data_IF_028041865503
#
_entry.id   IF_028041865503
#
_cell.length_a   1.000
_cell.length_b   1.000
_cell.length_c   1.000
_cell.angle_alpha   90.00
_cell.angle_beta   90.00
_cell.angle_gamma   90.00
#
_symmetry.space_group_name_H-M   'P 1'
#
loop_
_entity.id
_entity.type
_entity.pdbx_description
1 polymer ?
#
# COMPACT_ATOMS: atom_id res chain seq x y z
N UNK A 1 -6.77 31.35 11.70
CA UNK A 1 -6.15 30.76 10.09
C UNK A 1 -4.80 30.17 10.57
N UNK A 2 -4.28 30.36 11.99
CA UNK A 2 -3.22 30.06 12.32
C UNK A 2 -2.97 28.80 13.03
N UNK A 3 -4.68 27.43 13.30
CA UNK A 3 -4.44 26.74 14.02
C UNK A 3 -3.92 25.18 13.30
N UNK A 4 -4.75 25.69 11.78
CA UNK A 4 -4.20 24.36 10.41
C UNK A 4 -3.08 24.61 10.03
N UNK A 5 -2.17 25.47 10.08
CA UNK A 5 -0.51 25.05 10.10
C UNK A 5 0.59 24.33 11.17
N UNK A 6 0.23 24.32 12.21
CA UNK A 6 0.61 23.57 13.26
C UNK A 6 0.71 22.10 13.50
N UNK A 7 -0.44 21.38 12.47
CA UNK A 7 -0.73 20.17 12.21
C UNK A 7 0.17 19.10 11.13
N UNK A 8 0.86 19.87 10.30
CA UNK A 8 1.40 19.59 9.59
C UNK A 8 3.54 19.59 10.16
N UNK A 9 3.48 19.29 11.24
CA UNK A 9 4.79 19.63 11.93
C UNK A 9 5.61 18.02 12.24
N UNK A 10 4.53 17.36 12.18
CA UNK A 10 5.04 16.03 12.88
C UNK A 10 5.70 14.93 11.73
N UNK A 11 6.57 14.45 11.46
CA UNK A 11 6.96 13.35 10.39
C UNK A 11 5.91 12.29 10.94
N UNK A 12 5.56 12.14 9.36
CA UNK A 12 5.07 10.56 9.39
C UNK A 12 5.71 9.50 10.20
N UNK A 13 4.77 8.21 10.67
CA UNK A 13 5.87 7.21 11.77
C UNK A 13 6.73 6.83 11.41
N UNK A 14 6.92 6.48 9.82
CA UNK A 14 7.92 5.50 9.57
C UNK A 14 8.93 6.25 9.04
N UNK A 15 9.08 7.66 9.22
CA UNK A 15 10.32 8.73 9.09
C UNK A 15 10.96 8.87 10.65
N UNK A 16 10.12 8.77 11.55
CA UNK A 16 10.92 9.43 13.23
C UNK A 16 11.86 8.28 13.20
N UNK A 17 12.91 9.06 14.07
CA UNK A 17 14.03 8.13 14.15
C UNK A 17 13.84 7.93 15.70
N UNK A 18 13.03 6.72 16.21
CA UNK A 18 12.92 6.62 17.67
C UNK A 18 13.99 5.61 18.14
N UNK A 19 14.11 5.11 19.13
CA UNK A 19 15.48 4.36 19.73
C UNK A 19 15.40 3.06 18.74
N UNK A 20 16.11 2.91 17.80
CA UNK A 20 16.70 1.53 17.51
C UNK A 20 16.88 0.01 18.72
N UNK A 21 16.69 -0.51 18.18
CA UNK A 21 17.51 -2.27 19.03
C UNK A 21 18.61 -1.78 18.80
N UNK A 22 19.78 -2.42 19.33
CA UNK A 22 21.00 -2.87 19.52
C UNK A 22 20.98 -3.67 18.32
N UNK A 23 20.13 -4.47 17.83
CA UNK A 23 20.16 -5.44 16.65
C UNK A 23 20.17 -4.80 15.57
N UNK A 24 19.18 -4.04 15.39
CA UNK A 24 19.15 -2.95 14.08
C UNK A 24 20.27 -1.92 14.05
N UNK A 25 20.67 -1.29 14.79
CA UNK A 25 21.95 -0.27 15.00
C UNK A 25 23.30 -1.37 14.25
N UNK A 26 23.26 -2.45 14.87
CA UNK A 26 24.46 -3.29 14.42
C UNK A 26 24.24 -3.55 12.51
N UNK A 27 23.35 -3.81 12.43
CA UNK A 27 22.94 -4.67 11.27
C UNK A 27 23.00 -3.08 9.81
N UNK A 28 22.07 -2.21 10.30
CA UNK A 28 22.19 -1.12 9.50
C UNK A 28 24.27 -0.68 9.04
N UNK A 29 25.02 -0.58 10.44
CA UNK A 29 25.74 -0.28 10.44
C UNK A 29 27.26 -1.34 9.10
N UNK A 30 26.03 -2.80 8.90
CA UNK A 30 27.06 -3.01 7.71
C UNK A 30 26.19 -3.53 6.03
N UNK A 31 24.65 -2.34 6.31
CA UNK A 31 24.21 -2.82 5.16
C UNK A 31 24.77 -0.93 3.89
N UNK A 32 24.71 -1.62 2.94
CA UNK A 32 24.04 -0.82 1.74
C UNK A 32 24.05 0.77 2.45
N UNK A 33 24.30 1.88 2.08
CA UNK A 33 23.33 2.74 2.80
C UNK A 33 23.70 4.30 0.98
N UNK A 34 22.00 4.17 1.20
CA UNK A 34 21.76 5.99 -0.10
C UNK A 34 21.48 6.80 0.59
N UNK A 35 21.28 8.45 0.01
CA UNK A 35 20.66 9.65 0.30
C UNK A 35 19.03 9.62 -0.48
N UNK A 36 18.34 9.64 -0.05
CA UNK A 36 17.13 9.45 -0.44
C UNK A 36 16.88 11.30 -0.50
N UNK A 37 15.59 11.99 -1.33
CA UNK A 37 16.34 13.36 -1.81
C UNK A 37 15.47 14.37 -0.74
N UNK A 38 15.61 13.75 0.73
CA UNK A 38 15.43 14.83 1.85
C UNK A 38 17.05 14.74 2.66
N UNK A 39 17.76 14.02 1.94
CA UNK A 39 19.29 13.88 2.68
C UNK A 39 18.88 12.41 4.00
N UNK A 40 18.10 12.06 3.55
CA UNK A 40 18.09 10.82 4.75
C UNK A 40 18.61 9.62 4.58
N UNK A 41 19.31 8.70 5.37
CA UNK A 41 19.76 7.54 5.02
C UNK A 41 18.67 6.54 4.61
N UNK A 42 18.15 5.70 3.67
CA UNK A 42 17.96 4.66 3.15
C UNK A 42 18.99 3.55 3.40
N UNK A 43 18.61 2.29 4.24
CA UNK A 43 19.28 1.25 3.96
C UNK A 43 18.99 0.29 3.07
N UNK A 44 19.16 -0.66 2.72
CA UNK A 44 19.24 -1.65 1.45
C UNK A 44 19.37 -3.30 2.42
N UNK A 45 17.80 -3.44 2.58
CA UNK A 45 17.73 -4.83 3.47
C UNK A 45 16.66 -5.81 2.09
N UNK A 46 17.77 -6.91 1.80
CA UNK A 46 16.57 -7.86 1.02
C UNK A 46 16.29 -7.67 0.17
N UNK A 47 16.69 -6.70 -0.62
CA UNK A 47 16.55 -6.29 -1.83
C UNK A 47 15.79 -4.80 -2.28
N UNK A 48 15.54 -4.53 -1.07
CA UNK A 48 14.63 -3.29 -1.04
C UNK A 48 15.63 -2.10 -0.24
N UNK A 49 15.11 -0.51 -0.08
CA UNK A 49 15.40 0.21 0.75
C UNK A 49 14.67 1.27 1.98
N UNK A 50 15.13 1.10 2.79
CA UNK A 50 14.31 1.19 4.13
C UNK A 50 14.91 2.30 5.03
N UNK A 51 14.07 3.39 5.53
CA UNK A 51 14.30 4.38 6.58
C UNK A 51 14.85 3.27 8.15
N UNK A 52 15.34 3.68 8.89
CA UNK A 52 15.70 2.92 10.30
C UNK A 52 14.67 2.73 10.64
N UNK A 53 13.68 3.23 11.55
CA UNK A 53 12.29 3.08 11.85
C UNK A 53 11.50 1.56 10.74
N UNK A 54 11.46 2.03 9.96
CA UNK A 54 11.04 1.07 8.66
C UNK A 54 11.62 -0.10 8.80
N UNK A 55 12.80 -0.89 8.83
CA UNK A 55 13.61 -1.58 9.15
C UNK A 55 13.58 -2.13 10.29
N UNK A 56 13.28 -1.51 11.52
CA UNK A 56 13.23 -1.85 12.90
C UNK A 56 11.78 -2.55 13.02
N UNK A 57 11.33 -1.58 12.47
CA UNK A 57 9.66 -2.60 12.45
C UNK A 57 9.68 -4.02 11.44
N UNK A 58 10.39 -3.89 10.21
CA UNK A 58 9.92 -5.27 9.32
C UNK A 58 11.10 -6.16 10.56
N UNK A 59 12.06 -5.86 11.20
CA UNK A 59 12.94 -7.06 11.90
C UNK A 59 11.44 -7.44 13.01
N UNK A 60 11.05 -6.61 13.56
CA UNK A 60 10.50 -6.71 14.58
C UNK A 60 9.21 -7.84 13.97
N UNK A 61 8.76 -7.53 12.88
CA UNK A 61 8.03 -8.30 12.28
C UNK A 61 8.04 -9.76 11.99
N UNK A 62 9.35 -9.86 11.26
CA UNK A 62 9.88 -10.93 10.99
C UNK A 62 10.37 -11.85 12.53
N UNK A 63 10.44 -11.10 13.26
CA UNK A 63 10.72 -12.24 14.49
C UNK A 63 9.87 -13.18 15.20
N UNK A 64 8.51 -12.23 15.25
CA UNK A 64 7.15 -12.08 15.93
C UNK A 64 5.84 -12.57 15.44
N UNK A 65 5.66 -12.00 14.06
CA UNK A 65 4.48 -11.81 13.52
C UNK A 65 4.50 -13.51 13.38
N UNK A 66 3.20 -14.09 13.66
CA UNK A 66 2.85 -15.84 12.91
C UNK A 66 1.40 -15.34 12.29
N UNK A 67 1.25 -15.90 10.90
CA UNK A 67 0.61 -16.02 10.42
C UNK A 67 -0.63 -16.85 10.70
N UNK A 68 -1.82 -16.41 10.70
CA UNK A 68 -3.09 -17.65 10.75
C UNK A 68 -3.61 -18.19 9.05
N UNK A 69 -3.69 -19.16 9.13
CA UNK A 69 -4.51 -19.98 8.11
C UNK A 69 -5.61 -18.47 7.20
N UNK A 70 -5.90 -18.29 8.16
CA UNK A 70 -7.33 -17.21 8.12
C UNK A 70 -7.03 -15.81 7.74
N UNK A 71 -5.64 -15.60 8.24
CA UNK A 71 -5.18 -14.34 7.86
C UNK A 71 -5.26 -13.83 6.17
N UNK A 72 -5.37 -12.22 5.83
CA UNK A 72 -5.68 -11.80 4.70
C UNK A 72 -4.43 -10.80 5.08
N UNK A 73 -3.95 -10.85 3.75
CA UNK A 73 -2.38 -9.58 3.92
C UNK A 73 -2.92 -8.70 2.47
N UNK A 74 -3.02 -7.35 2.49
CA UNK A 74 -2.82 -6.38 1.52
C UNK A 74 -1.75 -5.84 0.88
N UNK A 75 -1.19 -6.67 -0.05
CA UNK A 75 -0.19 -5.99 -0.37
C UNK A 75 0.06 -4.89 -1.60
N UNK A 76 0.87 -3.68 -1.44
CA UNK A 76 0.80 -2.99 -2.80
C UNK A 76 2.03 -2.20 -2.70
N UNK A 77 2.64 -2.04 -3.67
CA UNK A 77 3.44 -0.85 -4.00
C UNK A 77 3.19 0.40 -3.25
N UNK A 78 3.61 1.50 -2.37
CA UNK A 78 2.71 2.85 -1.99
C UNK A 78 2.47 3.36 -3.52
N UNK A 79 1.43 3.94 -3.16
CA UNK A 79 0.35 4.58 -4.06
C UNK A 79 -0.32 3.41 -5.37
N UNK A 80 -0.55 2.58 -5.33
CA UNK A 80 -0.93 1.61 -6.40
C UNK A 80 -2.65 1.18 -6.09
N UNK A 81 -3.24 2.10 -4.97
CA UNK A 81 -4.53 1.73 -4.59
C UNK A 81 -5.19 1.25 -3.59
N UNK A 82 -4.02 1.36 -2.16
CA UNK A 82 -4.11 0.52 -1.24
C UNK A 82 -5.20 1.09 -0.32
N UNK A 83 -5.63 2.26 -0.46
CA UNK A 83 -6.91 2.65 -0.03
C UNK A 83 -8.40 2.01 -0.23
N UNK A 84 -8.16 1.92 -1.83
CA UNK A 84 -9.63 1.72 -2.25
C UNK A 84 -9.42 0.30 -1.70
N UNK A 85 -8.19 -0.94 -2.43
CA UNK A 85 -7.91 -2.07 -1.97
C UNK A 85 -8.39 -2.61 -0.51
N UNK A 86 -8.19 -1.83 0.65
CA UNK A 86 -8.34 -1.74 1.59
C UNK A 86 -10.02 -1.91 2.55
N UNK A 87 -10.42 -0.64 1.54
CA UNK A 87 -12.01 -0.37 2.09
C UNK A 87 -12.69 -1.60 1.15
N UNK A 88 -12.61 -2.11 -0.27
CA UNK A 88 -12.97 -3.32 -0.77
C UNK A 88 -12.92 -4.28 0.13
N UNK A 89 -11.54 -5.18 0.29
CA UNK A 89 -11.71 -6.01 1.27
C UNK A 89 -12.42 -6.13 2.43
N UNK A 90 -12.62 -5.16 3.22
CA UNK A 90 -13.12 -4.94 4.54
C UNK A 90 -14.07 -5.11 3.87
N UNK A 91 -14.97 -4.55 2.94
CA UNK A 91 -16.77 -4.27 2.64
C UNK A 91 -17.01 -5.99 2.15
N UNK A 92 -16.48 -6.78 1.47
CA UNK A 92 -16.46 -7.74 1.33
C UNK A 92 -16.51 -9.02 2.01
N UNK A 93 -15.65 -9.02 2.97
CA UNK A 93 -15.01 -9.70 3.85
C UNK A 93 -15.98 -9.56 5.35
N UNK A 94 -16.76 -8.44 5.37
CA UNK A 94 -17.41 -7.94 6.47
C UNK A 94 -18.98 -7.75 6.11
N UNK A 95 -19.34 -8.11 4.97
CA UNK A 95 -20.83 -8.04 4.17
C UNK A 95 -21.80 -8.21 4.64
N UNK A 96 -21.58 -9.17 5.47
CA UNK A 96 -22.63 -10.35 6.39
C UNK A 96 -22.82 -9.56 7.45
N UNK A 97 -21.76 -9.45 8.62
CA UNK A 97 -22.13 -8.59 9.51
C UNK A 97 -22.23 -6.89 9.25
N UNK A 98 -21.97 -6.19 8.10
CA UNK A 98 -22.11 -4.76 7.64
C UNK A 98 -22.49 -4.85 6.75
N UNK A 99 -23.55 -5.21 6.43
CA UNK A 99 -24.25 -4.80 5.14
C UNK A 99 -24.16 -3.15 4.51
N UNK A 100 -23.66 -3.54 3.04
CA UNK A 100 -23.39 -2.58 2.31
C UNK A 100 -23.88 -0.93 2.35
N UNK A 101 -25.63 -1.16 2.96
CA UNK A 101 -25.93 -0.02 2.71
C UNK A 101 -26.63 0.05 4.31
N UNK A 102 -25.99 -0.18 5.16
CA UNK A 102 -25.85 0.05 6.28
C UNK A 102 -25.66 1.26 7.12
N UNK A 103 -26.52 1.89 7.55
CA UNK A 103 -26.39 3.54 7.96
C UNK A 103 -24.55 3.68 9.41
N UNK A 104 -24.60 2.42 9.63
CA UNK A 104 -23.68 2.24 10.77
C UNK A 104 -22.48 1.69 9.98
N UNK A 105 -22.07 1.27 8.92
CA UNK A 105 -21.13 0.91 8.49
C UNK A 105 -19.92 1.38 8.54
N UNK A 106 -18.57 0.86 9.22
CA UNK A 106 -17.51 1.21 9.60
C UNK A 106 -16.51 2.58 8.78
N UNK A 107 -16.46 1.30 7.56
CA UNK A 107 -16.07 2.97 6.18
C UNK A 107 -17.13 4.06 6.24
N UNK A 108 -17.91 4.30 7.05
CA UNK A 108 -19.09 5.55 6.95
C UNK A 108 -18.36 6.44 8.16
N UNK A 109 -17.82 6.19 8.70
CA UNK A 109 -17.54 6.58 10.44
C UNK A 109 -15.44 6.46 10.46
N UNK A 110 -14.85 5.95 9.81
CA UNK A 110 -13.53 5.24 9.73
C UNK A 110 -13.21 5.37 8.31
N UNK A 111 -11.25 5.62 8.62
CA UNK A 111 -11.07 5.64 7.82
C UNK A 111 -10.44 4.23 7.20
N UNK A 112 -10.20 3.60 6.17
CA UNK A 112 -9.45 2.49 5.60
C UNK A 112 -8.41 2.16 5.91
N UNK A 113 -7.75 2.85 6.13
CA UNK A 113 -6.16 2.78 7.23
C UNK A 113 -6.37 2.23 8.41
N UNK A 114 -7.22 2.71 9.18
CA UNK A 114 -7.63 2.08 10.52
C UNK A 114 -8.12 1.14 10.59
N UNK A 115 -9.39 0.84 9.87
CA UNK A 115 -9.49 -0.74 9.67
C UNK A 115 -8.73 -1.51 9.42
N UNK A 116 -8.12 -1.23 8.71
CA UNK A 116 -7.21 -2.53 7.70
C UNK A 116 -5.72 -1.85 8.22
N UNK A 117 -4.83 -2.29 9.06
CA UNK A 117 -3.87 -1.67 9.55
C UNK A 117 -2.47 -2.05 9.10
N UNK A 118 -1.83 -1.45 8.54
CA UNK A 118 0.01 -1.64 8.21
C UNK A 118 0.47 -2.39 9.08
N UNK A 119 1.21 -3.32 8.36
CA UNK A 119 2.02 -4.03 9.17
C UNK A 119 3.50 -3.32 9.66
N UNK A 120 4.27 -2.68 9.15
CA UNK A 120 5.46 -2.15 8.94
C UNK A 120 5.34 -0.82 9.56
N UNK A 121 4.00 0.37 9.06
CA UNK A 121 4.03 1.34 9.18
C UNK A 121 3.04 1.72 10.35
N UNK A 122 2.83 0.87 10.70
CA UNK A 122 1.68 1.10 11.75
C UNK A 122 1.87 0.07 13.31
N UNK A 123 2.07 -1.05 13.04
CA UNK A 123 1.60 -2.34 14.28
C UNK A 123 3.17 -2.67 14.87
N UNK A 124 4.08 -2.66 13.81
CA UNK A 124 5.23 -2.97 14.35
C UNK A 124 6.17 -1.69 14.41
N UNK A 125 6.28 -0.66 14.14
CA UNK A 125 7.06 0.41 14.22
C UNK A 125 6.33 1.01 15.61
N UNK A 126 5.36 0.93 15.90
CA UNK A 126 4.83 1.65 17.40
C UNK A 126 5.14 0.45 18.48
N UNK A 127 5.33 -0.72 18.21
CA UNK A 127 5.66 -1.91 19.23
C UNK A 127 5.75 -2.98 18.58
N UNK A 128 7.44 -3.29 19.28
CA UNK A 128 7.78 -4.20 18.74
C UNK A 128 7.00 -6.08 18.70
N UNK A 129 6.26 -5.86 20.03
CA UNK A 129 5.16 -7.25 19.63
C UNK A 129 4.04 -6.85 20.21
N UNK A 130 2.78 -6.41 19.13
CA UNK A 130 1.77 -5.56 19.06
C UNK A 130 1.00 -7.20 19.47
N UNK A 131 -0.27 -6.64 20.13
CA UNK A 131 -0.91 -7.52 20.29
C UNK A 131 -2.20 -7.70 19.47
N UNK A 132 -2.15 -8.86 18.37
CA UNK A 132 -2.88 -9.27 17.64
C UNK A 132 -3.74 -10.06 17.37
N UNK A 133 -4.04 -10.46 19.02
CA UNK A 133 -4.67 -11.36 19.42
C UNK A 133 -6.49 -10.97 19.52
N UNK A 134 -6.68 -10.02 19.61
CA UNK A 134 -8.10 -8.76 20.18
C UNK A 134 -8.32 -8.61 18.48
N UNK A 135 -7.67 -8.79 17.09
CA UNK A 135 -8.37 -8.37 15.84
C UNK A 135 -9.04 -9.70 15.56
N UNK A 136 -10.50 -8.99 15.16
CA UNK A 136 -11.35 -10.18 14.29
C UNK A 136 -10.88 -10.95 13.48
N UNK A 137 -11.12 -12.18 13.54
CA UNK A 137 -11.09 -12.91 12.26
C UNK A 137 -12.43 -13.04 10.75
N UNK A 138 -11.85 -13.04 9.54
CA UNK A 138 -10.16 -12.98 9.84
C UNK A 138 -9.25 -11.70 9.76
N UNK A 139 -8.38 -11.74 10.41
CA UNK A 139 -7.20 -10.24 10.84
C UNK A 139 -7.14 -9.85 9.65
N UNK A 140 -7.33 -8.58 9.34
CA UNK A 140 -6.66 -7.89 7.83
C UNK A 140 -5.70 -7.29 7.89
N UNK A 141 -4.78 -7.07 6.95
CA UNK A 141 -3.37 -6.88 7.51
C UNK A 141 -3.06 -6.07 6.25
N UNK A 142 -2.30 -4.82 5.79
CA UNK A 142 -1.15 -3.81 4.70
C UNK A 142 -0.26 -4.16 5.32
N UNK A 143 0.37 -4.04 4.08
CA UNK A 143 1.92 -3.87 3.74
C UNK A 143 2.35 -3.07 2.41
N UNK A 144 3.44 -2.80 2.11
CA UNK A 144 4.10 -2.11 1.29
C UNK A 144 5.35 -3.20 0.96
N UNK A 145 5.78 -4.29 1.92
CA UNK A 145 7.21 -4.66 2.01
C UNK A 145 7.10 -5.78 0.27
N UNK A 146 8.25 -5.62 0.08
CA UNK A 146 8.65 -6.80 -0.83
C UNK A 146 7.94 -8.39 -0.19
N UNK A 147 7.79 -9.16 -1.71
CA UNK A 147 7.60 -10.68 -1.24
C UNK A 147 8.16 -11.53 -0.35
N UNK A 148 9.56 -11.16 -0.71
CA UNK A 148 10.89 -11.76 0.04
C UNK A 148 10.71 -11.87 1.52
N UNK A 149 10.52 -10.10 1.49
CA UNK A 149 10.81 -9.45 3.15
C UNK A 149 9.53 -10.37 3.57
N UNK A 150 8.15 -10.79 3.45
CA UNK A 150 7.07 -11.28 3.82
C UNK A 150 6.86 -12.64 3.87
N UNK A 151 7.64 -13.63 2.69
CA UNK A 151 7.48 -14.86 2.79
C UNK A 151 7.68 -15.92 3.56
N UNK A 152 9.14 -15.04 4.50
CA UNK A 152 9.42 -16.27 5.96
C UNK A 152 8.45 -16.14 6.98
N UNK A 153 7.72 -15.48 6.91
CA UNK A 153 6.76 -14.92 7.79
C UNK A 153 5.41 -15.97 7.62
N UNK A 154 5.13 -15.85 6.23
CA UNK A 154 4.07 -16.78 5.81
C UNK A 154 4.13 -17.93 5.15
N UNK A 155 5.36 -18.72 5.68
CA UNK A 155 6.05 -20.25 4.80
C UNK A 155 4.99 -21.63 5.55
N UNK A 156 4.85 -21.24 6.67
CA UNK A 156 4.02 -21.99 7.12
C UNK A 156 2.66 -21.96 7.54
N UNK A 157 1.87 -20.72 6.45
CA UNK A 157 0.67 -20.76 6.59
C UNK A 157 -0.21 -20.50 5.64
N UNK A 158 -1.01 -21.08 4.68
CA UNK A 158 -1.82 -20.84 3.65
C UNK A 158 -2.70 -19.33 3.50
N UNK A 159 -2.37 -18.41 4.45
CA UNK A 159 -2.95 -17.21 4.71
C UNK A 159 -2.76 -16.23 2.91
N UNK A 160 -3.56 -15.94 2.75
CA UNK A 160 -4.29 -15.01 1.63
C UNK A 160 -3.44 -14.06 1.73
N UNK A 161 -2.31 -13.59 0.29
CA UNK A 161 -2.07 -12.20 -0.27
C UNK A 161 -2.99 -11.75 -1.37
N UNK A 162 -3.18 -10.30 -1.22
CA UNK A 162 -3.64 -9.97 -2.19
C UNK A 162 -2.74 -8.92 -2.74
N UNK A 163 -2.50 -9.05 -3.97
CA UNK A 163 -1.27 -7.72 -4.47
C UNK A 163 -1.88 -6.72 -5.30
N UNK A 164 -1.78 -5.13 -4.67
CA UNK A 164 -2.46 -4.20 -5.99
C UNK A 164 -1.30 -3.65 -6.82
N UNK A 165 -1.44 -4.19 -7.77
CA UNK A 165 -0.62 -3.43 -8.97
C UNK A 165 -1.07 -1.84 -9.51
N UNK A 166 -0.37 -1.20 -10.20
CA UNK A 166 -0.85 0.21 -10.87
C UNK A 166 0.37 0.25 -11.79
N UNK A 167 -0.03 1.33 -12.86
CA UNK A 167 1.20 1.56 -13.96
C UNK A 167 1.88 2.70 -13.53
N UNK A 168 3.14 2.30 -13.48
CA UNK A 168 4.32 3.38 -12.79
C UNK A 168 4.22 5.11 -12.70
N UNK A 169 3.88 4.99 -14.14
CA UNK A 169 4.27 6.29 -14.13
C UNK A 169 2.75 7.30 -13.54
N UNK A 170 1.31 6.84 -13.23
CA UNK A 170 0.72 7.15 -12.47
C UNK A 170 0.69 6.76 -11.23
N UNK A 171 1.79 5.74 -10.53
CA UNK A 171 2.57 5.65 -9.15
C UNK A 171 3.08 6.82 -8.90
N UNK A 172 4.21 7.31 -9.76
CA UNK A 172 5.03 7.92 -9.80
C UNK A 172 4.40 10.05 -9.32
N UNK A 173 3.61 9.66 -10.83
CA UNK A 173 2.56 11.38 -9.90
C UNK A 173 2.04 11.25 -8.79
N UNK A 174 1.48 10.11 -8.58
CA UNK A 174 1.06 10.32 -7.25
C UNK A 174 1.81 10.01 -5.73
N UNK A 175 2.97 9.99 -5.81
CA UNK A 175 3.75 9.79 -5.07
C UNK A 175 4.82 11.20 -5.07
N UNK A 176 4.89 11.78 -6.03
CA UNK A 176 5.19 13.50 -6.32
C UNK A 176 3.94 14.44 -5.25
N UNK A 177 2.89 14.41 -5.73
CA UNK A 177 1.66 14.38 -5.09
C UNK A 177 1.73 14.44 -3.51
N UNK A 178 2.04 13.03 -3.55
CA UNK A 178 1.58 12.61 -2.16
C UNK A 178 2.81 13.26 -0.65
N UNK A 179 4.31 13.21 -0.88
CA UNK A 179 5.18 13.76 -0.95
C UNK A 179 4.96 15.47 0.04
N UNK A 180 3.97 15.93 -0.85
CA UNK A 180 3.51 17.71 -0.22
C UNK A 180 2.62 17.23 1.11
N UNK A 181 2.39 16.34 1.60
CA UNK A 181 1.45 15.91 2.94
C UNK A 181 2.27 15.47 4.05
N UNK A 182 3.76 14.90 3.41
CA UNK A 182 4.26 13.86 4.68
C UNK A 182 5.42 14.93 4.96
N UNK A 183 5.91 15.72 3.90
CA UNK A 183 7.14 16.52 3.90
C UNK A 183 7.19 17.63 3.47
N UNK A 184 8.10 18.58 4.58
CA UNK A 184 7.70 20.12 4.66
C UNK A 184 8.47 20.35 3.16
N UNK A 185 8.04 21.48 2.17
CA UNK A 185 7.74 22.01 1.29
C UNK A 185 10.13 22.09 1.39
N UNK A 186 10.30 22.65 2.35
CA UNK A 186 12.08 23.55 2.28
C UNK A 186 12.83 22.48 2.12
N UNK A 187 12.31 20.88 2.83
CA UNK A 187 13.10 19.59 2.90
C UNK A 187 13.08 18.90 1.26
N UNK A 188 12.87 19.64 0.23
CA UNK A 188 12.45 19.28 -1.33
C UNK A 188 12.43 20.40 -2.48
N UNK A 189 12.44 21.66 -1.93
CA UNK A 189 12.55 22.72 -2.80
C UNK A 189 13.07 22.44 -3.96
N UNK A 190 14.33 21.58 -3.68
CA UNK A 190 15.38 21.88 -5.56
C UNK A 190 15.15 20.21 -5.47
N UNK A 191 14.57 19.47 -5.30
CA UNK A 191 14.08 18.45 -5.97
C UNK A 191 12.83 18.05 -6.76
N UNK A 192 13.20 17.77 -8.17
CA UNK A 192 11.91 18.15 -9.17
C UNK A 192 11.50 16.61 -9.43
N UNK A 193 10.70 16.78 -10.68
CA UNK A 193 9.72 15.93 -10.89
C UNK A 193 10.42 14.54 -11.70
N UNK A 194 11.50 15.40 -12.64
CA UNK A 194 12.64 14.65 -13.31
C UNK A 194 13.79 13.86 -11.88
N UNK A 195 14.01 14.65 -11.12
CA UNK A 195 14.92 13.62 -10.10
C UNK A 195 14.08 12.78 -9.56
N UNK A 196 12.70 13.13 -9.51
CA UNK A 196 12.16 11.75 -8.86
C UNK A 196 12.05 10.50 -10.05
N UNK A 197 12.07 10.92 -11.57
CA UNK A 197 11.98 9.87 -12.79
C UNK A 197 13.24 9.12 -12.71
N UNK A 198 14.23 9.95 -12.37
CA UNK A 198 15.84 9.06 -12.30
C UNK A 198 16.06 8.63 -11.22
N UNK A 199 15.54 8.84 -10.21
CA UNK A 199 15.50 8.40 -8.30
C UNK A 199 14.57 6.57 -8.90
N UNK A 200 13.48 6.61 -9.65
CA UNK A 200 12.76 5.89 -9.92
C UNK A 200 13.79 4.63 -11.07
N UNK A 201 14.32 5.25 -11.86
CA UNK A 201 15.34 4.46 -12.82
C UNK A 201 16.31 3.59 -12.32
N UNK A 202 16.77 4.38 -10.79
CA UNK A 202 18.24 3.64 -10.33
C UNK A 202 17.36 2.63 -9.54
N UNK A 203 16.25 2.59 -8.75
CA UNK A 203 15.63 2.03 -7.88
C UNK A 203 15.75 2.29 -6.48
N UNK A 204 16.28 3.75 -5.83
CA UNK A 204 17.35 4.09 -4.80
C UNK A 204 16.00 5.30 -4.39
N UNK A 205 14.77 4.22 -3.41
CA UNK A 205 13.77 5.07 -2.64
C UNK A 205 13.09 4.43 -1.80
N UNK A 206 12.84 5.19 -1.00
CA UNK A 206 12.04 4.26 0.16
C UNK A 206 11.10 3.05 -0.47
N UNK A 207 10.96 2.05 0.17
CA UNK A 207 10.05 0.71 -0.35
C UNK A 207 11.06 0.42 -1.86
N UNK A 208 11.57 0.63 -2.58
CA UNK A 208 11.99 0.69 -3.86
C UNK A 208 13.20 -0.76 -4.10
N UNK A 209 13.25 -1.30 -4.91
CA UNK A 209 12.73 -1.00 -6.43
C UNK A 209 11.03 -1.34 -6.94
N UNK A 210 10.48 -0.60 -7.34
CA UNK A 210 9.17 -1.16 -8.09
C UNK A 210 9.24 -2.42 -8.80
N UNK A 211 10.08 -2.13 -9.89
CA UNK A 211 9.70 -3.06 -11.08
C UNK A 211 10.21 -4.48 -10.48
N UNK A 212 10.98 -4.32 -9.19
CA UNK A 212 11.28 -6.11 -8.31
C UNK A 212 10.25 -6.04 -7.46
N UNK A 213 10.15 -5.58 -6.72
CA UNK A 213 8.07 -5.74 -5.84
C UNK A 213 7.62 -6.25 -6.97
N UNK A 214 7.29 -5.52 -7.90
CA UNK A 214 5.96 -6.00 -8.91
C UNK A 214 6.39 -7.40 -9.25
N UNK A 215 7.38 -7.30 -10.31
CA UNK A 215 7.84 -8.90 -10.36
C UNK A 215 7.95 -9.97 -9.88
N UNK A 216 8.09 -9.70 -8.48
CA UNK A 216 8.48 -11.03 -7.39
C UNK A 216 6.76 -11.19 -7.18
N UNK A 217 5.65 -10.54 -6.62
CA UNK A 217 4.57 -10.86 -6.56
C UNK A 217 3.49 -11.31 -8.01
N UNK A 218 3.86 -10.70 -9.09
CA UNK A 218 3.33 -11.23 -10.21
C UNK A 218 3.98 -12.68 -10.54
N UNK A 219 5.09 -13.23 -10.13
CA UNK A 219 5.81 -14.51 -10.25
C UNK A 219 4.86 -15.70 -9.69
N UNK A 220 4.71 -14.98 -7.91
CA UNK A 220 4.24 -15.65 -7.16
C UNK A 220 2.44 -16.24 -7.34
N UNK A 221 2.37 -14.74 -7.88
CA UNK A 221 0.79 -15.35 -8.33
C UNK A 221 0.69 -16.36 -9.62
N UNK A 222 1.73 -16.22 -10.13
CA UNK A 222 1.44 -17.30 -11.33
C UNK A 222 2.08 -19.06 -10.79
N UNK A 223 2.44 -19.26 -9.06
CA UNK A 223 2.57 -20.26 -8.38
C UNK A 223 1.20 -20.98 -7.88
N UNK A 224 0.96 -22.24 -8.63
CA UNK A 224 -0.25 -22.62 -7.97
C UNK A 224 -0.81 -23.01 -6.79
N UNK A 225 0.50 -23.37 -6.10
CA UNK A 225 0.93 -23.61 -4.25
C UNK A 225 0.99 -22.07 -3.57
N UNK A 226 0.96 -21.09 -4.33
CA UNK A 226 1.15 -19.89 -3.46
C UNK A 226 -0.58 -18.90 -3.75
N UNK A 227 -0.75 -18.75 -2.03
CA UNK A 227 -2.31 -18.31 -2.29
C UNK A 227 -2.43 -16.88 -2.67
N UNK A 228 -1.41 -16.41 -3.36
CA UNK A 228 -1.11 -14.77 -3.91
C UNK A 228 -2.23 -14.36 -5.24
N UNK A 229 -3.01 -13.67 -5.03
CA UNK A 229 -3.91 -13.12 -6.12
C UNK A 229 -3.19 -11.16 -6.57
N UNK A 230 -2.92 -11.69 -7.80
CA UNK A 230 -2.46 -10.60 -7.92
C UNK A 230 -3.46 -9.64 -9.07
N UNK A 231 -4.05 -8.52 -8.71
CA UNK A 231 -4.43 -7.49 -9.25
C UNK A 231 -4.38 -5.81 -10.08
N UNK A 232 -4.55 -5.66 -10.93
CA UNK A 232 -4.09 -4.73 -11.12
C UNK A 232 -5.26 -2.98 -11.41
N UNK A 233 -5.04 -2.11 -10.91
CA UNK A 233 -5.74 -0.73 -10.95
C UNK A 233 -6.37 -0.64 -11.95
N UNK A 234 -6.27 -0.75 -12.97
CA UNK A 234 -6.52 -0.48 -14.58
C UNK A 234 -7.86 -1.22 -14.74
N UNK A 235 -7.83 -2.67 -14.09
CA UNK A 235 -8.82 -3.54 -14.59
C UNK A 235 -9.95 -3.03 -13.27
N UNK A 236 -9.40 -2.69 -12.19
CA UNK A 236 -11.01 -2.79 -11.02
C UNK A 236 -11.24 -1.72 -11.66
N UNK A 237 -10.69 0.02 -12.28
CA UNK A 237 -11.35 0.65 -13.06
C UNK A 237 -12.34 0.58 -13.98
N UNK A 238 -12.08 -0.02 -15.01
CA UNK A 238 -12.60 -1.16 -16.27
C UNK A 238 -13.74 -1.82 -16.14
N UNK A 239 -13.49 -3.13 -15.02
CA UNK A 239 -14.42 -3.83 -14.94
C UNK A 239 -15.01 -4.32 -13.14
N UNK A 240 -15.33 -3.26 -12.29
CA UNK A 240 -14.92 -3.53 -10.85
C UNK A 240 -16.31 -4.78 -10.55
N UNK A 241 -16.94 -4.78 -10.99
CA UNK A 241 -17.41 -6.21 -10.73
C UNK A 241 -17.38 -7.49 -10.99
N UNK A 242 -16.97 -7.23 -11.75
CA UNK A 242 -15.51 -8.60 -12.46
C UNK A 242 -14.82 -9.16 -11.25
N UNK A 243 -13.75 -7.84 -10.87
CA UNK A 243 -12.91 -7.86 -10.36
C UNK A 243 -13.01 -7.90 -8.54
N UNK A 244 -14.26 -7.17 -8.31
CA UNK A 244 -14.29 -7.77 -6.95
C UNK A 244 -15.27 -9.26 -6.88
N UNK A 245 -15.97 -9.44 -7.96
CA UNK A 245 -16.25 -11.48 -7.74
C UNK A 245 -15.24 -11.71 -7.81
N UNK A 246 -14.26 -11.77 -8.42
CA UNK A 246 -12.47 -12.62 -8.10
C UNK A 246 -11.66 -12.29 -7.02
N UNK A 247 -12.44 -11.17 -6.60
CA UNK A 247 -11.81 -11.11 -5.12
C UNK A 247 -12.24 -11.63 -4.65
N UNK A 248 -13.34 -11.68 -4.06
CA UNK A 248 -14.45 -12.61 -3.41
C UNK A 248 -14.33 -13.49 -3.14
N UNK A 249 -14.28 -14.66 -4.55
CA UNK A 249 -13.82 -16.20 -4.70
C UNK A 249 -12.74 -16.32 -4.35
N UNK A 250 -11.31 -15.78 -4.53
CA UNK A 250 -9.65 -16.02 -4.16
C UNK A 250 -10.30 -16.05 -2.09
N UNK A 251 -10.81 -15.08 -1.91
CA UNK A 251 -11.16 -14.56 -0.57
C UNK A 251 -11.48 -15.61 0.07
N UNK A 252 -12.35 -16.41 -0.59
CA UNK A 252 -13.34 -18.40 -0.51
C UNK A 252 -14.58 -17.17 0.18
N UNK A 253 -14.87 -16.57 -0.40
CA UNK A 253 -16.15 -15.59 0.30
C UNK A 253 -16.80 -15.15 -0.59
N UNK A 254 -17.33 -15.88 -1.70
CA UNK A 254 -17.76 -16.04 -3.12
C UNK A 254 -19.29 -15.06 -2.89
N UNK A 255 -19.70 -14.38 -3.48
CA UNK A 255 -20.92 -13.63 -3.64
C UNK A 255 -22.27 -15.00 -3.75
N UNK A 256 -23.07 -14.88 -3.08
CA UNK A 256 -24.55 -15.61 -3.34
C UNK A 256 -25.14 -15.36 -4.90
N UNK A 257 -26.02 -16.03 -5.33
CA UNK A 257 -26.92 -15.36 -6.62
C UNK A 257 -27.67 -15.08 -5.86
N UNK A 258 -28.63 -15.21 -4.90
CA UNK A 258 -28.69 -13.88 -3.83
C UNK A 258 -28.81 -12.83 -3.52
N UNK A 259 -26.82 -12.57 -3.29
CA UNK A 259 -26.43 -11.47 -3.13
C UNK A 259 -26.00 -10.73 -4.96
N UNK A 260 -26.30 -11.03 -5.66
CA UNK A 260 -26.23 -10.91 -6.85
C UNK A 260 -27.47 -10.23 -7.54
N UNK A 261 -28.36 -10.88 -7.52
CA UNK A 261 -29.58 -10.68 -7.55
C UNK A 261 -30.12 -9.69 -7.36
N UNK A 262 -29.38 -9.29 -5.21
CA UNK A 262 -30.13 -7.54 -4.66
C UNK A 262 -28.91 -6.67 -5.13
N UNK A 263 -28.06 -6.78 -6.39
CA UNK A 263 -26.87 -5.25 -6.41
C UNK A 263 -26.13 -5.37 -4.98
N UNK A 264 -25.81 -6.46 -3.95
CA UNK A 264 -24.95 -6.71 -3.15
C UNK A 264 -23.27 -5.72 -3.63
N UNK A 265 -23.06 -6.56 -4.40
CA UNK A 265 -21.73 -6.46 -5.67
C UNK A 265 -21.54 -4.36 -5.62
N UNK A 266 -22.92 -4.33 -6.34
CA UNK A 266 -23.18 -2.67 -7.13
C UNK A 266 -22.75 -1.59 -5.37
N UNK A 267 -24.12 -2.22 -4.24
CA UNK A 267 -23.76 -1.58 -2.93
C UNK A 267 -22.43 -1.39 -2.39
N UNK A 268 -21.22 -2.40 -3.00
CA UNK A 268 -20.23 -2.58 -2.25
C UNK A 268 -19.56 -1.69 -2.82
N UNK A 269 -19.33 -1.66 -4.15
CA UNK A 269 -18.44 -1.08 -4.95
C UNK A 269 -18.83 1.08 -4.93
N UNK A 270 -20.39 0.97 -4.61
CA UNK A 270 -20.54 2.58 -4.55
C UNK A 270 -20.51 2.61 -3.18
N UNK A 271 -20.58 1.89 -2.05
CA UNK A 271 -19.55 2.57 -0.45
C UNK A 271 -18.34 2.90 -0.92
N UNK A 272 -17.52 1.94 -1.60
CA UNK A 272 -16.49 1.96 -1.95
C UNK A 272 -15.18 2.62 -2.96
N UNK A 273 -16.44 3.69 -3.24
CA UNK A 273 -16.33 4.31 -4.54
C UNK A 273 -15.36 5.88 -4.00
N UNK A 274 -14.38 6.08 -5.03
CA UNK A 274 -13.84 7.22 -4.66
C UNK A 274 -14.62 8.68 -4.42
N UNK A 275 -15.78 8.59 -5.04
CA UNK A 275 -16.28 9.75 -5.05
C UNK A 275 -17.28 9.83 -3.06
N UNK A 276 -17.46 8.73 -2.76
CA UNK A 276 -18.12 8.52 -1.60
C UNK A 276 -17.31 8.57 -0.45
N UNK A 277 -16.35 8.09 -0.61
CA UNK A 277 -14.92 7.58 0.39
C UNK A 277 -14.23 9.29 0.44
N UNK A 278 -13.98 10.06 -0.49
CA UNK A 278 -12.77 10.92 -0.38
C UNK A 278 -14.04 12.32 0.40
N UNK A 279 -15.46 11.91 -0.07
CA UNK A 279 -16.61 12.79 0.87
C UNK A 279 -16.72 12.58 2.32
N UNK A 280 -16.64 11.94 2.75
CA UNK A 280 -16.71 11.41 4.44
C UNK A 280 -15.84 12.31 5.27
N UNK A 281 -16.15 12.58 6.34
CA UNK A 281 -15.72 13.65 7.16
C UNK A 281 -14.61 13.28 7.66
N UNK A 282 -14.46 11.94 8.01
CA UNK A 282 -13.30 10.98 8.66
C UNK A 282 -12.41 10.64 7.75
N UNK A 283 -12.63 10.84 6.34
CA UNK A 283 -11.33 11.12 5.38
C UNK A 283 -10.93 12.58 5.36
N UNK A 284 -11.84 13.65 5.18
CA UNK A 284 -11.33 14.70 5.22
C UNK A 284 -10.22 15.92 6.51
N UNK A 285 -10.70 15.14 7.44
CA UNK A 285 -10.03 15.74 8.90
C UNK A 285 -9.35 14.93 9.55
N UNK A 286 -8.60 15.48 10.81
CA UNK A 286 -8.13 14.05 11.48
C UNK A 286 -6.51 13.86 11.09
N UNK A 287 -6.29 12.82 11.92
CA UNK A 287 -4.41 12.16 11.27
C UNK A 287 -5.26 10.34 11.31
N UNK A 288 -4.42 9.72 10.26
CA UNK A 288 -4.46 8.32 10.17
C UNK A 288 -3.77 7.72 11.30
N UNK A 289 -3.48 6.12 11.43
CA UNK A 289 -3.38 5.47 12.15
C UNK A 289 -1.32 5.46 11.91
N UNK A 290 -0.77 5.96 10.15
CA UNK A 290 0.12 6.44 9.99
C UNK A 290 0.23 7.65 9.99
N UNK A 291 -0.04 8.38 10.87
CA UNK A 291 0.39 10.20 11.26
C UNK A 291 0.25 10.71 9.94
N UNK A 292 -0.25 10.31 9.02
CA UNK A 292 -0.87 11.08 7.53
C UNK A 292 -1.98 11.38 7.62
N UNK A 293 -2.35 13.03 7.51
CA UNK A 293 -3.81 13.69 7.22
C UNK A 293 -4.63 12.39 6.44
N UNK A 294 -5.70 12.47 6.35
CA UNK A 294 -6.55 10.92 5.88
C UNK A 294 -7.09 12.01 4.53
N UNK A 295 -7.40 12.64 4.06
CA UNK A 295 -7.16 13.60 2.66
C UNK A 295 -6.19 13.61 1.77
N UNK A 296 -4.90 13.28 2.65
CA UNK A 296 -4.12 13.05 1.43
C UNK A 296 -3.78 11.68 0.85
N UNK A 297 -4.66 10.60 1.36
CA UNK A 297 -4.60 9.51 0.78
C UNK A 297 -5.74 9.35 -0.64
N UNK A 298 -6.88 10.88 -0.98
CA UNK A 298 -7.60 11.25 -1.57
C UNK A 298 -7.65 12.25 -2.56
N UNK A 299 -6.71 11.97 -4.09
CA UNK A 299 -6.55 13.18 -4.90
C UNK A 299 -7.58 12.94 -5.86
N UNK A 300 -7.35 11.53 -7.03
CA UNK A 300 -8.08 11.33 -7.89
C UNK A 300 -9.00 10.30 -8.42
N UNK A 301 -8.14 9.58 -8.13
CA UNK A 301 -8.70 7.74 -8.36
C UNK A 301 -8.85 7.71 -9.48
N UNK A 302 -8.31 8.33 -10.49
CA UNK A 302 -8.27 7.79 -11.81
C UNK A 302 -7.19 7.73 -12.89
N UNK A 303 -7.51 6.76 -14.06
CA UNK A 303 -6.12 6.13 -14.44
C UNK A 303 -6.29 7.36 -15.93
N UNK A 304 -4.27 7.44 -16.05
CA UNK A 304 -3.63 8.00 -16.80
C UNK A 304 -3.21 9.34 -16.90
N UNK A 305 -3.52 10.11 -15.57
CA UNK A 305 -3.12 11.09 -15.11
C UNK A 305 -1.69 11.93 -15.06
N UNK A 306 -0.83 10.70 -15.21
CA UNK A 306 0.48 11.28 -15.37
C UNK A 306 0.85 11.53 -16.67
N UNK A 307 -0.20 12.08 -17.96
CA UNK A 307 0.07 12.35 -19.09
C UNK A 307 -0.20 13.66 -18.93
N UNK A 308 -0.97 14.72 -17.96
CA UNK A 308 -0.75 16.23 -17.09
C UNK A 308 0.55 16.55 -16.48
N UNK A 309 1.06 15.65 -16.62
CA UNK A 309 2.74 15.73 -15.25
C UNK A 309 3.88 15.47 -16.07
N UNK A 310 4.18 14.41 -16.82
CA UNK A 310 5.06 13.80 -16.98
C UNK A 310 5.51 14.21 -18.66
N UNK A 311 6.73 14.40 -19.27
CA UNK A 311 7.19 15.05 -19.95
C UNK A 311 7.22 14.03 -21.01
N UNK A 312 7.32 13.71 -22.56
CA UNK A 312 7.53 12.50 -23.32
C UNK A 312 8.80 11.77 -23.15
N UNK A 313 9.92 12.62 -22.76
CA UNK A 313 10.84 11.77 -22.11
C UNK A 313 11.22 10.99 -20.99
N UNK A 314 9.90 11.95 -19.62
CA UNK A 314 10.04 10.95 -19.05
C UNK A 314 9.32 9.95 -18.98
N UNK A 315 8.27 9.97 -19.73
CA UNK A 315 7.56 9.10 -19.81
C UNK A 315 8.00 7.58 -20.43
N UNK A 316 8.73 8.41 -21.70
CA UNK A 316 9.72 6.87 -22.37
C UNK A 316 10.92 6.34 -21.69
N UNK A 317 11.26 7.10 -21.14
CA UNK A 317 12.57 6.65 -20.07
C UNK A 317 11.69 5.45 -18.76
N UNK A 318 10.10 5.52 -18.39
CA UNK A 318 10.00 4.80 -17.49
C UNK A 318 9.39 3.67 -18.14
N UNK A 319 8.91 3.86 -19.65
CA UNK A 319 8.27 2.57 -20.58
C UNK A 319 9.84 1.76 -20.76
N UNK A 320 11.01 2.20 -21.11
CA UNK A 320 11.93 1.40 -21.20
C UNK A 320 12.31 0.78 -20.22
N UNK A 321 12.60 1.57 -18.81
CA UNK A 321 12.87 0.65 -17.52
C UNK A 321 11.69 -0.47 -17.54
N UNK A 322 10.46 -0.22 -17.61
CA UNK A 322 9.65 -1.51 -17.27
C UNK A 322 10.03 -2.61 -18.35
N UNK A 323 10.06 -2.14 -19.78
CA UNK A 323 10.09 -3.22 -20.67
C UNK A 323 11.75 -3.66 -20.47
N UNK A 324 12.51 -3.06 -19.74
CA UNK A 324 13.56 -3.59 -19.18
C UNK A 324 13.80 -4.47 -18.42
N UNK A 325 12.70 -4.12 -17.61
CA UNK A 325 12.62 -5.15 -16.28
C UNK A 325 12.29 -6.17 -16.61
N UNK A 326 10.57 -5.97 -16.53
CA UNK A 326 9.35 -7.15 -16.76
C UNK A 326 9.20 -7.12 -17.82
N UNK A 327 10.00 -6.74 -19.05
CA UNK A 327 9.67 -7.86 -20.48
C UNK A 327 10.22 -8.93 -20.99
N UNK A 328 9.12 -9.91 -21.35
CA UNK A 328 8.87 -11.49 -21.24
C UNK A 328 8.48 -12.06 -19.34
N UNK A 329 8.37 -11.32 -18.57
CA UNK A 329 7.40 -11.56 -17.92
C UNK A 329 6.07 -12.26 -17.92
N UNK A 330 5.23 -11.69 -18.84
CA UNK A 330 3.81 -12.04 -19.71
C UNK A 330 3.32 -10.90 -18.48
N UNK A 331 3.39 -10.06 -17.74
CA UNK A 331 3.30 -8.91 -17.10
C UNK A 331 3.19 -7.34 -18.00
N UNK A 332 2.01 -7.07 -18.40
CA UNK A 332 1.77 -5.98 -19.21
C UNK A 332 1.00 -4.85 -18.64
N UNK A 333 1.65 -3.46 -18.95
CA UNK A 333 0.99 -2.20 -18.39
C UNK A 333 0.89 -1.72 -19.49
N UNK A 334 -0.15 -1.78 -19.97
CA UNK A 334 -1.29 -0.94 -20.82
C UNK A 334 -1.89 0.45 -20.66
#
# INVERSE_FOLDING_TARGET
MEASQNLLQTPANFMKVDSLSQECENLISSLPSEKDFMGKNLYSYQGSWYYPSTLQAILNFQKHFRARDSDIILASFPKSGTTWLKALVFAVVHRNKYAPNLVSHPLLSDNPHNLVRFIELDLYVKNQRPDLEELPSPRLFATHMPFQTLHDSLRDSPCKVVYMCRNIKDVLVSRWHFRSNVVRKELYSNYSLEDMVDDFIKGVYSLGPFDDQVLRYWKESLVNSNPVLFMRYEEMIEKPEVQVMRLADFLGCSFTEEEKQSGTVEKILELCSFGNLSNLETNKTGTSVCGVAPHAFFRRGGVGDWKNHLTHEMARKLDEMVEKKLGGSGLKFE
#
